data_IF_700144893003
#
_entry.id   IF_700144893003
#
_cell.length_a   1.000
_cell.length_b   1.000
_cell.length_c   1.000
_cell.angle_alpha   90.00
_cell.angle_beta   90.00
_cell.angle_gamma   90.00
#
_symmetry.space_group_name_H-M   'P 1'
#
loop_
_entity.id
_entity.type
_entity.pdbx_description
1 polymer ?
#
# COMPACT_ATOMS: atom_id res chain seq x y z
N UNK A 1 -14.77 -19.39 -3.02
CA UNK A 1 -13.65 -18.27 -3.09
C UNK A 1 -14.94 -16.72 -2.57
N UNK A 2 -15.01 -16.51 -1.90
CA UNK A 2 -15.07 -14.85 -1.49
C UNK A 2 -14.65 -13.92 -2.45
N UNK A 3 -15.61 -13.37 -3.36
CA UNK A 3 -15.45 -12.23 -4.87
C UNK A 3 -15.23 -11.09 -4.17
N UNK A 4 -13.93 -10.05 -4.35
CA UNK A 4 -14.02 -8.89 -3.65
C UNK A 4 -14.45 -8.34 -4.34
N UNK A 5 -15.13 -7.46 -4.20
CA UNK A 5 -16.13 -6.11 -4.42
C UNK A 5 -15.31 -4.76 -4.49
N UNK A 6 -14.84 -4.01 -5.16
CA UNK A 6 -13.98 -3.07 -5.60
C UNK A 6 -14.41 -1.90 -4.67
N UNK A 7 -16.08 -1.73 -4.82
CA UNK A 7 -16.90 -1.02 -4.57
C UNK A 7 -16.86 -0.76 -2.88
N UNK A 8 -17.15 -1.91 -2.33
CA UNK A 8 -16.57 -2.58 -0.82
C UNK A 8 -15.35 -1.78 0.02
N UNK A 9 -14.16 -2.30 -1.27
CA UNK A 9 -12.92 -1.49 -1.19
C UNK A 9 -12.87 -0.73 -0.96
N UNK A 10 -13.21 0.73 -1.54
CA UNK A 10 -13.15 1.94 -1.82
C UNK A 10 -14.10 2.65 -0.93
N UNK A 11 -15.49 1.91 -0.43
CA UNK A 11 -15.79 2.12 0.47
C UNK A 11 -15.19 2.01 2.28
N UNK A 12 -14.58 1.20 2.42
CA UNK A 12 -14.03 0.23 3.80
C UNK A 12 -12.38 1.87 3.55
N UNK A 13 -12.06 1.92 2.54
CA UNK A 13 -10.94 2.95 2.47
C UNK A 13 -11.49 4.38 3.42
N UNK A 14 -12.71 5.00 2.63
CA UNK A 14 -13.12 5.88 3.28
C UNK A 14 -12.88 5.94 4.39
N UNK A 15 -13.72 5.57 5.09
CA UNK A 15 -14.20 4.98 6.29
C UNK A 15 -12.63 4.64 7.08
N UNK A 16 -12.08 4.06 6.65
CA UNK A 16 -10.95 3.99 7.58
C UNK A 16 -10.08 5.19 7.79
N UNK A 17 -10.11 6.22 6.49
CA UNK A 17 -9.52 6.88 6.39
C UNK A 17 -9.88 7.99 7.27
N UNK A 18 -11.34 8.20 7.49
CA UNK A 18 -11.92 9.19 8.82
C UNK A 18 -11.69 8.84 10.01
N UNK A 19 -11.89 7.27 10.51
CA UNK A 19 -11.61 6.84 11.55
C UNK A 19 -10.15 7.06 12.34
N UNK A 20 -9.39 6.92 11.42
CA UNK A 20 -7.59 7.41 11.24
C UNK A 20 -7.76 8.62 11.59
N UNK A 21 -8.06 9.50 10.79
CA UNK A 21 -7.97 11.17 10.95
C UNK A 21 -8.49 11.41 12.23
N UNK A 22 -9.47 10.97 12.58
CA UNK A 22 -9.97 10.96 14.32
C UNK A 22 -9.01 11.01 15.38
N UNK A 23 -8.51 9.48 15.37
CA UNK A 23 -7.73 8.50 16.05
C UNK A 23 -6.28 9.84 15.75
N UNK A 24 -6.19 10.19 15.41
CA UNK A 24 -4.42 10.98 15.08
C UNK A 24 -4.86 11.94 16.04
N UNK A 25 -5.88 12.79 15.91
CA UNK A 25 -6.35 13.54 16.95
C UNK A 25 -5.82 13.65 17.92
N UNK A 26 -6.21 12.30 18.52
CA UNK A 26 -6.56 11.91 20.10
C UNK A 26 -5.18 11.40 20.88
N UNK A 27 -4.28 10.67 19.60
CA UNK A 27 -3.14 10.36 19.82
C UNK A 27 -2.20 11.60 19.69
N UNK A 28 -2.11 12.21 18.85
CA UNK A 28 -1.60 13.30 18.47
C UNK A 28 -1.69 14.56 20.34
N UNK A 29 -2.79 14.57 21.00
CA UNK A 29 -3.06 15.18 21.98
C UNK A 29 -2.45 14.24 23.18
N UNK A 30 -2.69 13.50 22.94
CA UNK A 30 -2.02 12.19 24.18
C UNK A 30 -0.96 12.40 24.27
N UNK A 31 -0.13 11.95 23.38
CA UNK A 31 1.58 12.40 23.06
C UNK A 31 2.04 13.52 23.51
N UNK A 32 1.24 14.71 23.67
CA UNK A 32 1.75 15.97 23.50
C UNK A 32 1.29 16.07 25.10
N UNK A 33 -0.03 15.48 26.01
CA UNK A 33 0.21 15.88 27.14
C UNK A 33 0.84 15.01 28.25
N UNK A 34 1.66 13.84 27.54
CA UNK A 34 2.65 12.66 28.17
C UNK A 34 3.94 13.90 28.13
N UNK A 35 4.15 14.53 26.64
CA UNK A 35 5.34 14.96 27.23
C UNK A 35 5.28 16.42 27.63
N UNK A 36 4.26 16.84 27.89
CA UNK A 36 4.16 17.92 29.31
C UNK A 36 4.33 17.28 30.40
N UNK A 37 3.56 15.88 30.88
CA UNK A 37 3.78 15.74 32.00
C UNK A 37 5.44 15.24 32.08
N UNK A 38 6.30 14.28 31.58
CA UNK A 38 7.80 14.44 31.55
C UNK A 38 8.38 15.97 32.00
N UNK A 39 8.04 16.22 31.14
CA UNK A 39 8.56 18.11 31.31
C UNK A 39 8.16 18.80 32.83
N UNK A 40 7.20 18.40 33.43
CA UNK A 40 6.70 19.45 34.75
C UNK A 40 7.95 19.26 35.89
N UNK A 41 8.22 20.43 35.98
CA UNK A 41 9.74 20.00 37.11
C UNK A 41 8.72 20.54 38.74
N UNK A 42 7.65 20.80 38.37
CA UNK A 42 6.67 20.73 40.15
C UNK A 42 6.70 20.20 40.45
N UNK A 43 6.54 18.87 39.60
CA UNK A 43 6.54 17.27 40.56
C UNK A 43 7.92 16.87 40.87
N UNK A 44 7.68 16.35 41.90
CA UNK A 44 8.90 15.54 42.18
C UNK A 44 9.01 14.38 43.62
N UNK A 45 10.49 14.11 43.61
CA UNK A 45 9.92 12.66 44.26
C UNK A 45 10.11 11.28 43.37
N UNK A 46 10.87 10.00 44.29
CA UNK A 46 11.26 8.56 43.31
C UNK A 46 9.68 8.74 41.96
N UNK A 47 8.38 8.62 42.59
CA UNK A 47 7.84 7.93 42.06
C UNK A 47 7.26 8.59 41.32
N UNK A 48 7.09 10.11 41.12
CA UNK A 48 6.94 11.03 39.91
C UNK A 48 8.21 10.62 38.92
N UNK A 49 9.87 10.55 39.15
CA UNK A 49 10.27 10.08 38.15
C UNK A 49 10.22 9.14 37.51
N UNK A 50 10.11 7.48 38.61
CA UNK A 50 9.60 6.44 37.95
C UNK A 50 8.63 6.56 37.27
N UNK A 51 7.38 7.34 37.18
CA UNK A 51 6.20 7.69 36.09
C UNK A 51 6.47 8.15 35.28
N UNK A 52 7.21 9.51 35.12
CA UNK A 52 7.82 10.06 33.91
C UNK A 52 8.53 9.28 32.69
N UNK A 53 9.43 8.36 33.36
CA UNK A 53 10.40 7.26 32.83
C UNK A 53 9.37 6.74 32.40
N UNK A 54 8.57 6.09 32.59
CA UNK A 54 7.72 4.83 32.10
C UNK A 54 6.74 5.53 30.91
N UNK A 55 6.39 6.85 31.26
CA UNK A 55 5.52 7.48 29.92
C UNK A 55 6.29 7.92 28.61
N UNK A 56 7.44 8.17 29.09
CA UNK A 56 8.18 8.96 27.94
C UNK A 56 9.17 7.22 27.42
N UNK A 57 9.40 6.45 28.04
CA UNK A 57 9.63 5.10 27.48
C UNK A 57 8.74 4.39 26.43
N UNK A 58 7.65 4.78 26.65
CA UNK A 58 6.54 3.96 26.24
C UNK A 58 5.12 4.53 25.23
N UNK A 59 5.02 5.63 26.12
CA UNK A 59 3.02 5.96 24.77
C UNK A 59 4.00 7.05 23.64
N UNK A 60 5.07 8.04 23.49
CA UNK A 60 6.12 8.45 22.19
C UNK A 60 5.81 6.86 21.42
N UNK A 61 6.96 6.12 21.48
CA UNK A 61 7.28 5.22 20.58
C UNK A 61 5.95 4.08 19.86
N UNK A 62 4.81 4.09 20.51
CA UNK A 62 3.26 3.38 20.72
C UNK A 62 2.92 4.43 19.75
N UNK A 63 2.94 5.57 19.96
CA UNK A 63 1.61 6.70 19.47
C UNK A 63 2.59 6.63 18.06
N UNK A 64 3.48 6.86 18.09
CA UNK A 64 4.30 6.97 16.22
C UNK A 64 4.75 6.02 15.31
N UNK A 65 4.46 4.69 16.25
CA UNK A 65 4.07 3.41 15.27
C UNK A 65 3.17 3.34 14.50
N UNK A 66 1.95 3.78 15.66
CA UNK A 66 0.64 3.40 15.35
C UNK A 66 0.04 4.37 14.19
N UNK A 67 0.82 5.73 13.99
CA UNK A 67 0.70 6.77 13.40
C UNK A 67 1.01 6.31 11.82
N UNK A 68 2.10 5.84 12.24
CA UNK A 68 2.90 5.23 10.77
C UNK A 68 1.99 3.69 10.58
N UNK A 69 1.44 3.38 11.31
CA UNK A 69 0.67 1.79 10.65
C UNK A 69 -1.18 2.14 10.49
N UNK A 70 -1.12 3.48 10.53
CA UNK A 70 -2.74 3.96 9.65
C UNK A 70 -2.09 4.73 8.09
N UNK A 71 -1.04 5.68 7.88
CA UNK A 71 -0.76 5.88 6.63
C UNK A 71 -0.42 4.55 6.08
N UNK A 72 0.64 3.74 6.25
CA UNK A 72 0.57 2.27 5.69
C UNK A 72 -1.04 1.61 4.81
N UNK A 73 -1.59 1.42 6.35
CA UNK A 73 -2.63 1.07 6.12
C UNK A 73 -3.80 1.65 4.76
N UNK A 74 -3.86 2.90 5.16
CA UNK A 74 -4.49 3.71 4.01
C UNK A 74 -3.71 3.62 2.86
N UNK A 75 -2.29 3.83 2.77
CA UNK A 75 -1.33 3.14 1.36
C UNK A 75 -1.48 2.26 1.01
N UNK A 76 -2.01 0.97 1.60
CA UNK A 76 -1.95 -0.27 1.21
C UNK A 76 -3.45 -0.64 0.18
N UNK A 77 -4.34 -0.20 0.64
CA UNK A 77 -5.61 -0.31 0.14
C UNK A 77 -6.04 0.92 -0.74
N UNK A 78 -5.09 1.77 -0.54
CA UNK A 78 -5.04 2.70 -1.85
C UNK A 78 -4.62 2.13 -3.10
N UNK A 79 -3.23 1.30 -2.99
CA UNK A 79 -2.70 1.18 -3.84
C UNK A 79 -3.17 -0.23 -4.17
N UNK A 80 -4.27 -1.06 -3.71
CA UNK A 80 -4.93 -2.17 -4.53
C UNK A 80 -5.86 -1.88 -5.52
N UNK A 81 -6.43 -0.53 -4.81
CA UNK A 81 -7.35 0.34 -5.41
C UNK A 81 -7.05 0.45 -7.16
N UNK A 82 -5.64 1.13 -6.95
CA UNK A 82 -5.28 1.38 -8.05
C UNK A 82 -4.29 0.25 -9.28
N UNK A 83 -3.69 -0.73 -8.39
CA UNK A 83 -4.04 -2.00 -9.03
C UNK A 83 -4.99 -2.65 -9.43
N UNK A 84 -5.83 -2.67 -9.08
CA UNK A 84 -7.50 -2.76 -9.72
C UNK A 84 -7.81 -1.91 -11.42
N UNK A 85 -7.92 -1.01 -10.44
CA UNK A 85 -8.35 0.05 -11.89
C UNK A 85 -7.54 0.00 -13.33
N UNK A 86 -5.70 -0.39 -13.12
CA UNK A 86 -4.63 -0.43 -13.79
C UNK A 86 -5.35 -2.09 -14.49
N UNK A 87 -5.02 -2.75 -14.02
CA UNK A 87 -5.07 -4.15 -14.79
C UNK A 87 -6.42 -4.90 -15.15
N UNK A 88 -7.24 -4.00 -14.37
CA UNK A 88 -8.61 -4.72 -14.88
C UNK A 88 -9.43 -4.26 -15.75
N UNK A 89 -9.94 -2.82 -14.75
CA UNK A 89 -10.54 -1.65 -15.48
C UNK A 89 -10.55 -0.89 -15.18
N UNK A 90 -10.10 0.32 -15.94
CA UNK A 90 -9.70 2.10 -16.23
C UNK A 90 -10.76 3.01 -15.49
N UNK A 91 -12.06 2.34 -15.64
CA UNK A 91 -12.97 3.35 -15.79
C UNK A 91 -13.63 3.89 -14.15
N UNK A 92 -13.73 4.81 -14.19
CA UNK A 92 -13.89 5.89 -13.12
C UNK A 92 -14.70 4.92 -11.64
N UNK A 93 -15.62 4.43 -12.66
CA UNK A 93 -17.13 3.99 -12.06
C UNK A 93 -16.93 2.12 -12.05
N UNK A 94 -15.91 1.35 -12.32
CA UNK A 94 -15.55 0.02 -12.81
C UNK A 94 -16.31 -0.46 -11.17
N UNK A 95 -17.22 -1.38 -11.20
CA UNK A 95 -17.84 -2.26 -10.58
C UNK A 95 -18.03 -3.43 -10.59
N UNK A 96 -16.67 -4.32 -10.36
CA UNK A 96 -16.83 -5.78 -10.96
C UNK A 96 -17.18 -6.56 -9.52
N UNK A 97 -18.71 -6.71 -9.28
CA UNK A 97 -18.82 -7.09 -8.84
C UNK A 97 -19.40 -8.69 -8.54
N UNK A 98 -19.35 -9.79 -8.05
CA UNK A 98 -20.06 -11.10 -7.93
C UNK A 98 -20.93 -11.67 -8.92
N UNK A 99 -21.95 -10.69 -8.84
CA UNK A 99 -23.23 -10.94 -9.37
C UNK A 99 -23.20 -10.56 -10.73
N UNK A 100 -22.40 -9.29 -11.23
CA UNK A 100 -21.84 -8.68 -12.67
C UNK A 100 -21.02 -9.44 -12.87
N UNK A 101 -20.02 -10.31 -13.00
CA UNK A 101 -19.45 -11.52 -13.30
C UNK A 101 -20.33 -13.21 -13.66
N UNK A 102 -21.20 -13.04 -12.72
CA UNK A 102 -22.10 -14.00 -12.69
C UNK A 102 -22.80 -13.23 -14.43
N UNK A 103 -23.60 -12.73 -14.51
CA UNK A 103 -24.54 -11.77 -15.78
C UNK A 103 -23.58 -11.98 -16.76
N UNK A 104 -21.94 -11.64 -17.12
CA UNK A 104 -21.08 -11.54 -18.23
C UNK A 104 -21.24 -12.46 -18.29
N UNK A 105 -21.16 -13.51 -17.82
CA UNK A 105 -20.55 -15.34 -17.97
C UNK A 105 -22.14 -15.27 -19.21
N UNK A 106 -23.19 -15.70 -18.59
CA UNK A 106 -24.53 -15.82 -19.02
C UNK A 106 -24.61 -15.22 -20.35
N UNK A 107 -24.76 -13.84 -20.46
CA UNK A 107 -24.79 -12.43 -21.32
C UNK A 107 -23.90 -13.80 -22.66
N UNK A 108 -22.35 -13.57 -22.65
CA UNK A 108 -21.74 -13.95 -23.43
C UNK A 108 -22.15 -15.72 -24.24
N UNK A 109 -22.32 -16.18 -23.30
CA UNK A 109 -23.13 -17.72 -23.41
C UNK A 109 -24.72 -17.51 -24.06
N UNK A 110 -25.07 -16.92 -24.16
CA UNK A 110 -26.44 -15.98 -24.62
C UNK A 110 -26.67 -15.70 -25.75
N UNK A 111 -25.25 -14.96 -26.01
CA UNK A 111 -24.83 -14.62 -27.75
C UNK A 111 -24.57 -15.09 -28.36
N UNK A 112 -23.11 -15.69 -27.50
CA UNK A 112 -22.72 -17.21 -28.44
C UNK A 112 -23.73 -17.92 -29.04
N UNK A 113 -25.20 -18.28 -28.54
CA UNK A 113 -26.21 -19.02 -28.64
C UNK A 113 -26.72 -18.19 -29.67
N UNK A 114 -27.26 -17.13 -29.83
CA UNK A 114 -27.80 -16.18 -30.87
C UNK A 114 -27.38 -16.39 -32.47
N UNK A 115 -25.80 -16.32 -32.10
CA UNK A 115 -25.04 -15.74 -33.24
C UNK A 115 -25.01 -17.34 -33.94
N UNK A 116 -25.01 -18.67 -33.26
CA UNK A 116 -25.06 -20.44 -34.00
C UNK A 116 -26.33 -20.04 -34.72
N UNK A 117 -27.48 -19.79 -34.10
CA UNK A 117 -29.12 -19.34 -34.37
C UNK A 117 -29.14 -18.58 -35.54
N UNK A 118 -28.07 -17.51 -35.49
CA UNK A 118 -28.38 -16.59 -37.15
C UNK A 118 -27.73 -17.06 -37.79
N UNK A 119 -26.27 -17.66 -38.03
CA UNK A 119 -25.43 -18.59 -39.06
C UNK A 119 -26.61 -19.51 -39.55
N UNK A 120 -27.12 -20.65 -38.55
CA UNK A 120 -27.93 -21.29 -39.14
C UNK A 120 -29.20 -20.69 -40.12
N UNK A 121 -29.79 -19.84 -39.94
CA UNK A 121 -31.20 -18.56 -40.39
C UNK A 121 -30.40 -18.09 -41.75
N UNK A 122 -28.92 -17.73 -42.22
CA UNK A 122 -28.02 -16.80 -42.67
C UNK A 122 -28.16 -17.91 -44.27
N UNK A 123 -27.91 -19.29 -43.78
CA UNK A 123 -28.17 -20.57 -44.52
C UNK A 123 -29.09 -20.67 -45.35
N UNK A 124 -30.11 -19.74 -44.93
CA UNK A 124 -31.40 -19.90 -45.87
C UNK A 124 -31.11 -18.56 -46.91
N UNK A 125 -32.15 -18.63 -47.80
CA UNK A 125 -32.39 -17.46 -49.24
C UNK A 125 -33.10 -16.68 -48.54
N UNK A 126 -32.21 -15.78 -47.17
CA UNK A 126 -33.40 -14.37 -47.22
C UNK A 126 -31.96 -13.16 -46.14
N UNK A 127 -31.20 -13.27 -46.67
CA UNK A 127 -29.88 -12.56 -46.46
C UNK A 127 -30.28 -10.77 -45.94
N UNK A 128 -31.21 -9.89 -46.69
CA UNK A 128 -31.60 -8.60 -46.78
C UNK A 128 -32.70 -8.37 -45.90
N UNK A 129 -33.09 -9.71 -45.20
CA UNK A 129 -34.25 -9.28 -43.83
C UNK A 129 -33.67 -9.40 -42.65
N UNK A 130 -32.12 -9.86 -42.25
CA UNK A 130 -31.45 -10.17 -41.40
C UNK A 130 -30.05 -8.90 -40.95
N UNK A 131 -29.89 -8.08 -41.73
CA UNK A 131 -28.99 -7.48 -41.84
C UNK A 131 -29.16 -6.19 -40.56
N UNK A 132 -30.36 -5.60 -40.27
CA UNK A 132 -30.35 -5.08 -38.56
C UNK A 132 -30.02 -5.52 -37.65
N UNK A 133 -30.63 -7.02 -37.76
CA UNK A 133 -30.81 -8.04 -36.73
C UNK A 133 -29.13 -8.63 -36.53
N UNK A 134 -28.36 -8.61 -37.41
CA UNK A 134 -27.08 -9.12 -37.81
C UNK A 134 -26.13 -7.87 -37.21
N UNK A 135 -26.57 -6.42 -37.40
CA UNK A 135 -26.02 -5.59 -36.92
C UNK A 135 -26.06 -5.10 -35.34
N UNK A 136 -26.70 -5.66 -35.12
CA UNK A 136 -27.14 -5.40 -33.44
C UNK A 136 -26.62 -6.84 -32.43
N UNK A 137 -26.43 -7.81 -33.36
CA UNK A 137 -25.74 -8.59 -32.76
C UNK A 137 -24.39 -8.53 -32.63
N UNK A 138 -23.91 -8.07 -34.03
CA UNK A 138 -22.45 -8.00 -33.66
C UNK A 138 -21.64 -6.91 -32.68
N UNK A 139 -23.02 -5.83 -32.15
CA UNK A 139 -22.75 -4.67 -31.15
C UNK A 139 -22.51 -5.29 -30.20
N UNK A 140 -23.84 -6.33 -29.77
CA UNK A 140 -24.00 -6.96 -28.50
C UNK A 140 -22.73 -8.53 -28.16
N UNK A 141 -22.02 -8.71 -29.30
CA UNK A 141 -21.06 -9.45 -29.50
C UNK A 141 -19.79 -8.75 -29.06
N UNK A 142 -19.22 -7.39 -29.60
CA UNK A 142 -18.25 -6.76 -29.19
C UNK A 142 -18.36 -6.45 -27.60
N UNK A 143 -19.56 -5.89 -27.27
CA UNK A 143 -19.70 -5.88 -25.26
C UNK A 143 -19.75 -7.08 -25.03
N UNK A 144 -19.85 -8.03 -24.92
CA UNK A 144 -19.63 -9.54 -24.66
C UNK A 144 -18.34 -10.03 -23.96
N UNK A 145 -17.44 -9.95 -25.69
CA UNK A 145 -16.01 -9.65 -25.61
C UNK A 145 -14.86 -9.21 -25.12
N UNK A 146 -15.69 -7.65 -24.65
CA UNK A 146 -15.20 -6.78 -23.51
C UNK A 146 -15.43 -7.26 -22.39
N UNK A 147 -16.44 -7.82 -22.24
CA UNK A 147 -16.69 -8.33 -20.99
C UNK A 147 -16.28 -9.41 -20.41
N UNK A 148 -15.99 -10.26 -21.58
CA UNK A 148 -15.49 -11.09 -21.24
C UNK A 148 -13.99 -11.33 -20.69
N UNK A 149 -13.01 -10.26 -21.96
CA UNK A 149 -11.78 -9.79 -21.30
C UNK A 149 -11.56 -9.52 -19.69
N UNK A 150 -12.22 -8.49 -19.19
CA UNK A 150 -13.00 -7.71 -18.27
C UNK A 150 -13.04 -8.81 -17.14
N UNK A 151 -13.36 -9.80 -17.09
CA UNK A 151 -13.90 -11.27 -16.16
C UNK A 151 -12.13 -11.53 -15.90
N UNK A 152 -11.70 -11.63 -17.34
CA UNK A 152 -10.19 -13.02 -16.96
C UNK A 152 -9.15 -12.21 -16.58
N UNK A 153 -9.04 -10.68 -16.54
CA UNK A 153 -8.42 -9.86 -16.14
C UNK A 153 -8.45 -9.79 -14.37
N UNK A 154 -9.94 -9.72 -13.90
CA UNK A 154 -10.40 -9.69 -12.72
C UNK A 154 -10.16 -11.35 -12.24
N UNK A 155 -9.74 -12.30 -13.02
CA UNK A 155 -9.34 -13.82 -12.24
C UNK A 155 -7.91 -13.61 -11.91
N UNK A 156 -7.42 -13.28 -13.27
CA UNK A 156 -5.96 -13.23 -12.63
C UNK A 156 -5.41 -12.23 -11.92
N UNK A 157 -6.02 -11.30 -11.78
CA UNK A 157 -5.86 -10.03 -10.93
C UNK A 157 -6.03 -10.32 -9.01
N UNK A 158 -7.36 -11.42 -8.97
CA UNK A 158 -7.51 -12.38 -7.41
C UNK A 158 -6.51 -13.32 -7.25
N UNK A 159 -6.34 -13.79 -8.31
CA UNK A 159 -5.34 -14.98 -7.99
C UNK A 159 -3.68 -14.20 -8.07
N UNK A 160 -3.18 -13.28 -8.10
CA UNK A 160 -1.95 -12.71 -8.17
C UNK A 160 -2.43 -11.72 -6.93
N UNK A 161 -3.12 -11.45 -6.35
CA UNK A 161 -3.17 -10.29 -5.21
C UNK A 161 -3.91 -11.35 -3.68
N UNK A 162 -4.05 -12.80 -4.04
CA UNK A 162 -4.74 -13.71 -2.93
C UNK A 162 -4.10 -13.34 -1.53
N UNK A 163 -3.12 -12.83 -1.28
CA UNK A 163 -2.29 -12.80 -0.29
C UNK A 163 -1.87 -11.18 0.02
N UNK A 164 -2.71 -10.16 -0.42
CA UNK A 164 -2.25 -8.95 -0.90
C UNK A 164 -2.41 -8.58 0.83
N UNK A 165 -4.13 -8.57 1.52
CA UNK A 165 -4.36 -8.31 2.67
C UNK A 165 -3.42 -8.62 4.42
N UNK A 166 -2.51 -9.67 3.89
CA UNK A 166 -1.87 -10.61 4.86
C UNK A 166 -1.34 -9.29 5.48
N UNK A 167 -0.72 -8.27 5.04
CA UNK A 167 0.75 -7.47 5.83
C UNK A 167 -0.45 -6.87 6.90
N UNK A 168 -1.49 -6.38 5.96
CA UNK A 168 -2.47 -5.70 6.64
C UNK A 168 -3.10 -5.63 7.54
N UNK A 169 -3.77 -7.03 8.11
CA UNK A 169 -4.25 -7.96 8.95
C UNK A 169 -2.95 -8.15 10.05
N UNK A 170 -2.16 -8.52 9.92
CA UNK A 170 -0.97 -8.80 10.50
C UNK A 170 -0.73 -7.58 11.51
N UNK A 171 -0.41 -6.46 10.57
CA UNK A 171 -0.06 -4.99 11.45
C UNK A 171 -1.28 -4.70 12.38
N UNK A 172 -2.47 -4.78 11.85
CA UNK A 172 -3.80 -4.54 12.88
C UNK A 172 -3.53 -5.43 14.25
N UNK A 173 -3.23 -6.48 14.18
CA UNK A 173 -3.55 -7.15 14.99
C UNK A 173 -2.16 -7.06 15.91
N UNK A 174 -1.20 -6.99 15.10
CA UNK A 174 0.61 -6.25 16.18
C UNK A 174 0.19 -5.09 16.78
N UNK A 175 -0.46 -4.24 16.39
CA UNK A 175 -1.23 -2.74 16.49
C UNK A 175 -2.02 -2.81 17.64
N UNK A 176 -2.96 -3.57 17.50
CA UNK A 176 -4.02 -4.33 18.56
C UNK A 176 -3.19 -5.23 19.73
N UNK A 177 -2.08 -5.56 20.28
CA UNK A 177 -1.55 -6.66 20.54
C UNK A 177 -0.51 -5.74 21.94
N UNK A 178 0.27 -4.47 21.07
CA UNK A 178 1.10 -3.59 21.57
C UNK A 178 0.58 -2.32 22.55
N UNK A 179 -1.09 -1.91 22.17
CA UNK A 179 -2.07 -1.55 23.05
C UNK A 179 -2.33 -1.95 23.94
N UNK A 180 -3.02 -3.50 23.68
CA UNK A 180 -3.34 -3.91 24.86
C UNK A 180 -2.26 -4.32 26.07
N UNK A 181 -0.86 -4.73 25.18
CA UNK A 181 0.08 -4.86 26.41
C UNK A 181 0.45 -3.76 27.73
N UNK A 182 0.18 -2.44 26.81
CA UNK A 182 0.41 -1.28 27.46
C UNK A 182 -1.23 -1.32 28.52
N UNK A 183 -1.83 -1.36 27.89
CA UNK A 183 -2.73 -0.73 28.68
C UNK A 183 -2.98 -1.71 29.97
N UNK A 184 -2.80 -2.83 29.99
CA UNK A 184 -3.25 -4.32 30.71
C UNK A 184 -1.39 -4.07 32.33
N UNK A 185 -0.50 -3.34 32.01
CA UNK A 185 0.38 -3.81 32.62
C UNK A 185 1.02 -2.79 33.17
N UNK A 186 0.58 -1.96 33.51
CA UNK A 186 1.34 -0.66 34.27
C UNK A 186 0.80 -1.45 36.40
N UNK A 187 1.86 -1.65 36.75
CA UNK A 187 2.07 -1.85 37.40
C UNK A 187 2.62 -0.73 38.75
N UNK A 188 2.30 -0.21 39.96
CA UNK A 188 2.80 -0.05 40.75
C UNK A 188 2.91 -0.29 41.86
N UNK A 189 4.73 -0.60 41.97
CA UNK A 189 5.36 -1.36 43.07
C UNK A 189 5.25 -0.03 44.47
N UNK A 190 4.22 -0.10 45.53
CA UNK A 190 3.97 0.31 46.65
C UNK A 190 5.08 0.17 47.18
N UNK A 191 6.36 -0.48 47.54
CA UNK A 191 7.15 -1.25 48.47
C UNK A 191 8.15 -0.12 47.92
N UNK A 192 8.61 -0.35 46.59
CA UNK A 192 9.41 0.87 46.05
C UNK A 192 8.86 2.21 45.01
N UNK A 193 7.99 2.35 45.81
CA UNK A 193 7.17 3.58 44.95
C UNK A 193 7.80 3.78 43.31
N UNK A 194 7.81 2.50 42.49
CA UNK A 194 8.34 2.63 41.04
C UNK A 194 6.96 2.02 40.05
N UNK A 195 6.95 2.34 39.12
CA UNK A 195 6.41 2.06 37.84
C UNK A 195 7.31 0.88 37.49
N UNK A 196 6.90 -0.35 36.92
CA UNK A 196 7.69 -1.17 36.02
C UNK A 196 7.13 -1.00 34.63
N UNK A 197 7.67 -0.66 33.73
CA UNK A 197 7.33 -1.20 32.20
C UNK A 197 7.42 -2.77 32.04
N UNK A 198 6.44 -3.17 32.02
CA UNK A 198 6.50 -4.58 31.83
C UNK A 198 6.91 -5.40 31.01
N UNK A 199 7.85 -6.43 30.90
CA UNK A 199 9.01 -6.97 30.26
C UNK A 199 7.84 -7.29 28.82
N UNK A 200 6.56 -7.86 28.51
CA UNK A 200 6.28 -8.08 27.38
C UNK A 200 6.11 -7.15 26.64
N UNK A 201 6.30 -5.61 26.74
CA UNK A 201 6.05 -4.41 26.04
C UNK A 201 7.13 -4.29 24.71
N UNK A 202 8.57 -4.27 25.10
CA UNK A 202 9.16 -4.32 23.79
C UNK A 202 9.12 -5.46 22.86
N UNK A 203 8.63 -6.97 23.46
CA UNK A 203 8.90 -7.70 22.46
C UNK A 203 7.35 -7.42 21.69
N UNK A 204 6.42 -6.87 21.89
CA UNK A 204 4.98 -6.83 21.26
C UNK A 204 5.54 -4.80 20.26
N UNK A 205 6.13 -4.18 21.09
CA UNK A 205 6.49 -3.17 20.18
C UNK A 205 7.80 -3.70 18.73
N UNK A 206 8.56 -4.68 18.86
CA UNK A 206 9.51 -5.48 18.41
C UNK A 206 8.21 -5.81 17.11
N UNK A 207 7.59 -6.91 17.48
CA UNK A 207 6.25 -7.03 16.89
C UNK A 207 5.72 -6.40 15.86
N UNK A 208 5.27 -4.96 16.52
CA UNK A 208 4.39 -4.22 15.53
C UNK A 208 5.15 -3.59 14.69
N UNK A 209 6.78 -3.17 15.03
CA UNK A 209 7.84 -2.93 13.80
C UNK A 209 7.88 -3.82 12.89
N UNK A 210 7.74 -4.84 13.19
CA UNK A 210 8.16 -5.71 12.38
C UNK A 210 7.09 -5.95 11.10
N UNK A 211 6.00 -6.28 11.42
CA UNK A 211 4.65 -6.05 10.85
C UNK A 211 4.92 -5.08 9.92
N UNK A 212 5.30 -4.00 10.54
CA UNK A 212 4.84 -2.36 9.94
C UNK A 212 5.63 -2.39 8.76
N UNK A 213 7.37 -2.79 9.09
CA UNK A 213 8.08 -2.94 7.98
C UNK A 213 7.73 -4.02 6.82
N UNK A 214 7.38 -5.02 7.27
CA UNK A 214 6.66 -6.23 6.00
C UNK A 214 5.40 -5.23 5.46
N UNK A 215 4.35 -4.82 6.16
CA UNK A 215 3.64 -4.21 5.41
C UNK A 215 4.09 -2.87 4.32
N UNK A 216 5.02 -2.57 4.86
CA UNK A 216 5.82 -1.53 3.82
C UNK A 216 6.49 -1.74 2.55
N UNK A 217 6.60 -3.24 2.74
CA UNK A 217 7.47 -4.17 1.74
C UNK A 217 8.88 -4.28 2.10
N UNK A 218 9.36 -3.50 3.00
CA UNK A 218 10.87 -3.39 3.48
C UNK A 218 11.50 -4.68 3.73
N UNK A 219 12.37 -5.08 3.05
CA UNK A 219 13.24 -6.18 3.05
C UNK A 219 14.43 -6.21 3.65
N UNK A 220 15.17 -6.16 4.92
CA UNK A 220 16.14 -6.30 5.71
C UNK A 220 17.48 -6.63 4.57
N UNK A 221 17.19 -7.38 3.77
CA UNK A 221 18.29 -7.97 3.00
C UNK A 221 18.50 -6.85 1.97
N UNK A 222 17.48 -6.91 1.12
CA UNK A 222 17.44 -5.58 -0.03
C UNK A 222 18.11 -4.19 0.85
N UNK A 223 17.59 -3.92 1.27
CA UNK A 223 18.31 -2.53 2.73
C UNK A 223 19.64 -2.54 2.85
N UNK A 224 20.18 -3.92 3.47
CA UNK A 224 21.26 -3.92 3.41
C UNK A 224 22.37 -3.91 2.40
N UNK A 225 21.78 -4.33 1.12
CA UNK A 225 22.05 -3.60 -0.14
C UNK A 225 22.10 -2.67 -0.74
N UNK A 226 21.13 -2.12 -1.05
CA UNK A 226 21.35 -0.53 -0.54
C UNK A 226 22.33 0.14 -0.11
N UNK A 227 22.92 -0.05 1.19
CA UNK A 227 23.92 0.35 1.76
C UNK A 227 25.45 0.55 0.73
N UNK A 228 25.74 -0.27 -0.42
CA UNK A 228 26.28 -0.32 -1.40
C UNK A 228 26.39 0.99 -2.33
N UNK A 229 25.24 1.52 -2.48
CA UNK A 229 25.03 3.13 -3.36
C UNK A 229 24.74 4.06 -2.67
N UNK A 230 24.95 5.34 -3.29
CA UNK A 230 24.08 6.34 -3.25
C UNK A 230 22.86 6.18 -3.61
N UNK A 231 22.11 6.93 -2.78
CA UNK A 231 20.60 6.69 -3.01
C UNK A 231 20.29 8.40 -3.31
N UNK A 232 19.40 8.53 -4.83
CA UNK A 232 19.01 10.24 -4.80
C UNK A 232 17.60 9.79 -4.98
N UNK A 233 16.74 10.59 -4.28
CA UNK A 233 15.45 11.21 -4.40
C UNK A 233 15.55 12.01 -5.19
N UNK A 234 15.07 12.16 -6.41
CA UNK A 234 14.88 13.42 -7.72
C UNK A 234 13.96 13.36 -7.75
N UNK A 235 13.35 15.25 -7.05
CA UNK A 235 12.38 15.16 -7.23
C UNK A 235 12.09 16.19 -8.30
N UNK A 236 11.11 16.34 -8.97
CA UNK A 236 10.39 17.06 -10.17
C UNK A 236 8.83 16.92 -10.40
N UNK A 237 8.26 17.88 -11.39
CA UNK A 237 7.02 17.65 -12.05
C UNK A 237 6.81 17.04 -12.88
N UNK A 238 5.69 15.85 -12.87
CA UNK A 238 5.04 14.95 -13.90
C UNK A 238 4.57 15.93 -14.95
N UNK A 239 4.40 15.15 -15.58
CA UNK A 239 3.57 15.69 -16.83
C UNK A 239 1.91 16.22 -16.81
N UNK A 240 1.48 16.27 -15.15
CA UNK A 240 0.38 16.70 -15.07
C UNK A 240 0.52 17.85 -13.67
N UNK A 241 1.62 18.27 -14.06
CA UNK A 241 2.35 19.61 -12.93
C UNK A 241 2.70 19.21 -11.70
N UNK A 242 2.31 17.79 -10.92
CA UNK A 242 2.70 17.01 -9.69
C UNK A 242 4.09 17.17 -9.25
N UNK A 243 3.69 17.11 -7.67
CA UNK A 243 5.69 16.93 -7.29
C UNK A 243 5.68 15.38 -7.28
N UNK A 244 6.52 14.57 -7.80
CA UNK A 244 6.61 13.91 -8.13
C UNK A 244 8.66 12.99 -7.87
N UNK A 245 9.04 11.70 -7.51
CA UNK A 245 9.68 11.47 -6.42
C UNK A 245 10.57 10.15 -7.60
N UNK A 246 11.58 10.61 -8.47
CA UNK A 246 12.35 9.45 -9.23
C UNK A 246 13.77 9.02 -7.87
N UNK A 247 13.50 7.75 -7.92
CA UNK A 247 14.61 6.76 -7.32
C UNK A 247 15.70 6.46 -7.98
N UNK A 248 17.02 7.33 -7.69
CA UNK A 248 18.20 6.58 -8.60
C UNK A 248 19.67 6.10 -7.64
N UNK A 249 20.07 4.96 -8.14
CA UNK A 249 20.64 4.32 -7.57
C UNK A 249 22.16 4.86 -8.36
N UNK A 250 23.16 5.20 -7.26
CA UNK A 250 24.73 5.32 -7.86
C UNK A 250 25.71 4.79 -7.40
N UNK A 251 26.82 4.73 -8.09
CA UNK A 251 27.93 4.02 -7.55
C UNK A 251 29.06 4.45 -8.16
N UNK A 252 29.68 5.10 -7.59
CA UNK A 252 31.21 6.25 -7.62
C UNK A 252 31.09 7.03 -8.82
N UNK A 253 29.63 7.39 -8.56
CA UNK A 253 29.22 8.93 -9.46
C UNK A 253 28.78 8.40 -10.94
N UNK A 254 28.39 6.93 -10.58
CA UNK A 254 27.66 6.44 -12.03
C UNK A 254 26.25 5.78 -11.83
N UNK A 255 25.49 5.98 -12.52
CA UNK A 255 23.52 5.26 -12.64
C UNK A 255 23.81 3.84 -12.69
N UNK A 256 23.76 3.20 -11.33
CA UNK A 256 23.46 1.96 -11.41
C UNK A 256 22.33 1.12 -12.21
N UNK A 257 22.31 0.39 -13.02
CA UNK A 257 21.43 -0.53 -13.58
C UNK A 257 20.94 -2.00 -12.88
N UNK A 258 20.72 -2.09 -11.91
CA UNK A 258 20.46 -2.91 -10.59
C UNK A 258 18.81 -3.23 -10.74
N UNK A 259 18.28 -3.83 -11.85
CA UNK A 259 16.74 -3.30 -11.38
C UNK A 259 15.80 -4.16 -10.38
N UNK A 260 16.44 -5.30 -9.99
CA UNK A 260 15.59 -5.77 -8.50
C UNK A 260 16.06 -4.81 -7.54
N UNK A 261 16.62 -3.94 -6.92
CA UNK A 261 17.36 -2.71 -6.07
C UNK A 261 16.55 -1.48 -6.77
N UNK A 262 16.41 -1.36 -7.66
CA UNK A 262 15.94 -0.06 -8.89
C UNK A 262 14.40 -0.18 -8.28
N UNK A 263 13.75 -1.40 -8.30
CA UNK A 263 11.79 -1.33 -8.23
C UNK A 263 11.98 -2.10 -6.81
N UNK A 264 12.70 -2.31 -5.51
CA UNK A 264 12.87 -2.18 -4.57
C UNK A 264 12.93 -0.52 -3.81
N UNK A 265 13.14 0.21 -4.57
CA UNK A 265 13.71 1.50 -3.61
C UNK A 265 12.50 2.61 -4.28
N UNK A 266 11.99 2.21 -5.41
CA UNK A 266 10.48 2.61 -6.31
C UNK A 266 9.53 2.59 -4.93
N UNK A 267 9.65 1.15 -4.56
CA UNK A 267 8.68 0.91 -3.54
C UNK A 267 8.71 1.16 -2.35
N UNK A 268 9.83 1.47 -1.93
CA UNK A 268 9.93 1.12 -0.04
C UNK A 268 10.20 2.95 -0.39
N UNK A 269 11.17 3.61 -1.45
CA UNK A 269 12.04 4.63 -0.93
C UNK A 269 11.37 5.88 0.14
N UNK A 270 9.64 5.82 0.27
CA UNK A 270 9.17 7.05 1.00
C UNK A 270 9.03 6.81 2.23
N UNK A 271 9.65 5.58 2.34
CA UNK A 271 9.44 4.71 4.05
C UNK A 271 11.42 4.68 4.44
N UNK A 272 12.24 5.29 3.76
CA UNK A 272 13.72 5.47 3.75
C UNK A 272 14.13 6.12 5.27
N UNK A 273 14.80 5.89 5.83
CA UNK A 273 15.30 6.93 6.27
C UNK A 273 16.14 7.86 5.48
N UNK A 274 15.86 9.32 6.18
CA UNK A 274 16.35 10.68 5.33
C UNK A 274 17.30 10.53 5.74
N UNK A 275 17.75 9.86 6.24
CA UNK A 275 19.42 9.81 6.22
C UNK A 275 20.44 9.13 5.36
N UNK A 276 19.75 7.81 4.91
CA UNK A 276 20.12 6.94 3.48
C UNK A 276 20.07 7.51 2.64
N UNK A 277 19.76 8.74 2.02
CA UNK A 277 19.28 9.67 0.56
C UNK A 277 19.83 10.84 0.53
N UNK A 278 19.74 11.34 -0.83
CA UNK A 278 20.40 12.95 -0.64
C UNK A 278 18.94 12.90 -2.09
N UNK A 279 18.28 14.41 -1.76
CA UNK A 279 17.74 14.63 -2.03
C UNK A 279 17.82 15.61 -3.04
N UNK A 280 17.69 15.86 -4.70
CA UNK A 280 18.01 16.91 -5.57
C UNK A 280 17.02 16.79 -6.59
N UNK A 281 17.10 18.11 -7.45
CA UNK A 281 16.21 18.27 -8.50
C UNK A 281 16.61 17.27 -9.41
N UNK A 282 15.61 17.11 -11.04
CA UNK A 282 16.49 16.90 -11.59
C UNK A 282 17.48 17.68 -12.65
N UNK A 283 17.07 18.89 -12.76
CA UNK A 283 18.12 19.44 -12.92
C UNK A 283 19.74 19.68 -12.42
N UNK A 284 19.56 19.25 -11.33
CA UNK A 284 21.31 18.42 -10.37
C UNK A 284 21.67 17.41 -11.05
N UNK A 285 20.46 16.32 -11.46
CA UNK A 285 21.11 15.39 -11.54
C UNK A 285 21.72 15.14 -13.27
N UNK A 286 21.10 16.37 -14.09
CA UNK A 286 21.69 16.40 -15.36
C UNK A 286 22.77 16.95 -15.27
N UNK A 287 23.17 17.88 -14.15
CA UNK A 287 24.68 18.47 -14.21
C UNK A 287 25.63 17.55 -13.67
N UNK A 288 25.36 16.53 -12.77
CA UNK A 288 25.92 15.82 -12.04
C UNK A 288 26.74 14.38 -13.49
N UNK A 289 25.45 14.01 -14.49
CA UNK A 289 25.42 13.26 -15.78
C UNK A 289 27.53 13.47 -15.75
N UNK A 290 28.30 12.22 -15.69
CA UNK A 290 29.73 12.35 -16.37
C UNK A 290 29.25 11.76 -17.88
N UNK A 291 30.05 11.57 -18.36
CA UNK A 291 30.46 11.54 -20.13
C UNK A 291 29.72 9.40 -20.09
N UNK A 292 28.92 9.43 -20.69
CA UNK A 292 28.61 8.01 -20.94
C UNK A 292 29.79 7.19 -20.77
N UNK A 293 30.03 6.31 -19.95
CA UNK A 293 31.08 5.29 -19.83
C UNK A 293 31.11 4.43 -21.17
N UNK A 294 32.45 4.17 -21.85
CA UNK A 294 32.71 3.96 -22.77
C UNK A 294 32.36 1.97 -22.67
N UNK A 295 31.60 1.37 -23.89
CA UNK A 295 31.37 0.14 -23.48
C UNK A 295 32.55 -0.59 -23.75
N UNK A 296 33.22 -1.20 -22.49
CA UNK A 296 34.01 -2.18 -22.34
C UNK A 296 33.81 -3.56 -23.96
N UNK A 297 34.44 -3.69 -24.43
CA UNK A 297 34.71 -4.84 -25.33
C UNK A 297 34.80 -6.12 -24.43
N UNK A 298 33.83 -7.05 -24.37
CA UNK A 298 34.46 -8.66 -23.80
C UNK A 298 35.37 -9.07 -25.23
N UNK A 299 36.46 -9.32 -24.45
CA UNK A 299 37.06 -10.81 -25.44
C UNK A 299 37.14 -11.90 -24.51
#
# INVERSE_FOLDING_TARGET
>A
MSRIDIGEVRHFLTILKQANAEARVWLLQLKQTVERYVQDDSLSGKAVEASKSYFEASYPPLIETILQAFDTSEALLAQYIQAFHSQVDPSPNARIDAVLLGQAMEKVKSIRRKQEALQQSLSGSTAGIYEGRAQTLRLDFIEAVEQEKILEKYLQFEQSHTHFFEPLIELVQAAKRAVDVLHQQVHFNEETGTYTVAKTFAPAMKSLQDSLQKARGIDPKLDEQLEDYEILAVVYKDNTGKDAVMWVLEKDGVRVQNMKLQKYIEQTGRYQDAEKYTIITLADLDKKSPKRGKRVPTI
#
